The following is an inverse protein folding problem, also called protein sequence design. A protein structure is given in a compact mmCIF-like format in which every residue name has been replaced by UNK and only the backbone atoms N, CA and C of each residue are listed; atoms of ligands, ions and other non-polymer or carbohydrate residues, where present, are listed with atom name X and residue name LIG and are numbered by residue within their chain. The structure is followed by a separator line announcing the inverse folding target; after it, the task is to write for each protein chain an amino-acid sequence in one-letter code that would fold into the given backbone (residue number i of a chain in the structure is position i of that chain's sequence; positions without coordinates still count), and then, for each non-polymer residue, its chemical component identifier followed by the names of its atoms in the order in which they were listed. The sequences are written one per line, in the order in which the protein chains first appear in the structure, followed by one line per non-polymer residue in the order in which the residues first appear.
data_IF_657287033005
#
_entry.id   IF_657287033005
#
_cell.length_a   1.000
_cell.length_b   1.000
_cell.length_c   1.000
_cell.angle_alpha   90.00
_cell.angle_beta   90.00
_cell.angle_gamma   90.00
#
_symmetry.space_group_name_H-M   'P 1'
#
loop_
_entity.id
_entity.type
_entity.pdbx_description
1 polymer ?
#
# COMPACT_ATOMS: atom_id res chain seq x y z
N UNK A 1 -1.46 -11.03 -34.85
CA UNK A 1 0.02 -11.89 -34.63
C UNK A 1 0.52 -10.47 -33.69
N UNK A 2 0.57 -9.46 -33.61
CA UNK A 2 1.38 -8.36 -32.55
C UNK A 2 0.45 -9.25 -31.13
N UNK A 3 -0.78 -9.04 -30.68
CA UNK A 3 -1.17 -8.83 -29.41
C UNK A 3 -0.95 -10.61 -29.18
N UNK A 4 -0.46 -11.52 -29.88
CA UNK A 4 -0.11 -12.99 -29.25
C UNK A 4 1.28 -13.46 -28.59
N UNK A 5 1.86 -12.01 -29.65
CA UNK A 5 4.05 -11.27 -28.74
C UNK A 5 3.50 -10.76 -27.74
N UNK A 6 2.71 -9.86 -27.58
CA UNK A 6 2.66 -8.97 -26.53
C UNK A 6 2.25 -9.52 -25.25
N UNK A 7 1.27 -10.72 -25.05
CA UNK A 7 1.00 -11.24 -24.04
C UNK A 7 2.44 -11.69 -23.14
N UNK A 8 3.24 -12.81 -23.65
CA UNK A 8 4.03 -13.60 -22.97
C UNK A 8 5.09 -12.74 -22.47
N UNK A 9 5.42 -11.41 -23.29
CA UNK A 9 6.36 -10.27 -22.99
C UNK A 9 5.69 -9.56 -21.86
N UNK A 10 4.44 -9.35 -21.73
CA UNK A 10 3.94 -8.49 -20.22
C UNK A 10 3.98 -9.35 -19.12
N UNK A 11 3.38 -10.39 -19.01
CA UNK A 11 3.54 -11.21 -18.26
C UNK A 11 4.82 -11.59 -17.71
N UNK A 12 5.81 -11.68 -18.43
CA UNK A 12 7.03 -11.67 -17.74
C UNK A 12 8.27 -10.26 -17.17
N UNK A 13 7.40 -8.97 -17.63
CA UNK A 13 7.88 -7.81 -17.00
C UNK A 13 7.25 -7.68 -16.20
N UNK A 14 6.12 -7.86 -15.79
CA UNK A 14 5.27 -8.13 -14.32
C UNK A 14 5.63 -8.82 -13.44
N UNK A 15 6.21 -9.90 -13.75
CA UNK A 15 7.08 -11.12 -13.04
C UNK A 15 8.44 -10.44 -12.74
N UNK A 16 8.91 -10.11 -13.26
CA UNK A 16 9.89 -9.25 -13.30
C UNK A 16 9.88 -8.46 -11.46
N UNK A 17 8.61 -6.98 -12.38
CA UNK A 17 8.63 -6.26 -11.42
C UNK A 17 8.35 -6.60 -9.70
N UNK A 18 7.34 -7.96 -9.68
CA UNK A 18 7.00 -8.46 -8.60
C UNK A 18 7.93 -8.57 -7.63
N UNK A 19 9.30 -9.58 -8.34
CA UNK A 19 10.54 -9.76 -7.95
C UNK A 19 10.91 -8.87 -7.39
N UNK A 20 11.39 -7.97 -7.73
CA UNK A 20 11.70 -6.85 -7.57
C UNK A 20 11.77 -6.11 -6.39
N UNK A 21 10.07 -5.91 -6.60
CA UNK A 21 9.60 -5.36 -5.84
C UNK A 21 9.41 -5.87 -4.32
N UNK A 22 9.79 -7.40 -4.43
CA UNK A 22 9.79 -8.40 -3.18
C UNK A 22 11.22 -8.04 -2.44
N UNK A 23 11.96 -8.47 -3.42
CA UNK A 23 13.37 -8.13 -2.99
C UNK A 23 13.51 -6.99 -2.16
N UNK A 24 13.04 -5.56 -2.82
CA UNK A 24 13.12 -4.40 -2.00
C UNK A 24 12.21 -4.44 -0.90
N UNK A 25 10.78 -4.84 -0.55
CA UNK A 25 10.51 -5.22 0.64
C UNK A 25 11.66 -5.38 1.88
N UNK A 26 11.87 -6.56 1.39
CA UNK A 26 12.96 -7.51 2.21
C UNK A 26 14.23 -7.00 2.73
N UNK A 27 14.67 -5.96 1.76
CA UNK A 27 15.69 -5.30 1.97
C UNK A 27 15.50 -4.23 3.38
N UNK A 28 14.47 -3.81 2.69
CA UNK A 28 13.55 -2.59 3.76
C UNK A 28 13.22 -3.27 5.32
N UNK A 29 12.66 -4.30 5.34
CA UNK A 29 12.14 -5.16 6.43
C UNK A 29 13.93 -5.36 7.33
N UNK A 30 14.81 -5.92 6.76
CA UNK A 30 16.08 -6.54 6.74
C UNK A 30 16.58 -5.03 7.62
N UNK A 31 16.51 -3.87 7.33
CA UNK A 31 17.16 -2.72 7.16
C UNK A 31 16.48 -2.31 8.74
N UNK A 32 15.69 -1.91 8.72
CA UNK A 32 14.19 -1.83 9.59
C UNK A 32 14.81 -2.43 11.25
N UNK A 33 14.41 -4.16 11.01
CA UNK A 33 15.03 -4.92 11.95
C UNK A 33 16.66 -4.95 12.75
N UNK A 34 17.37 -4.22 11.62
CA UNK A 34 18.84 -4.53 11.91
C UNK A 34 19.50 -4.96 13.23
N UNK A 35 19.07 -3.93 14.36
CA UNK A 35 19.56 -3.49 15.57
C UNK A 35 18.73 -4.97 15.94
N UNK A 36 17.85 -5.65 15.87
CA UNK A 36 17.50 -6.98 16.59
C UNK A 36 18.36 -7.55 15.78
N UNK A 37 18.50 -8.02 14.83
CA UNK A 37 18.86 -8.80 13.79
C UNK A 37 20.47 -9.15 14.87
N UNK A 38 20.89 -7.96 14.71
CA UNK A 38 22.54 -7.98 14.78
C UNK A 38 22.64 -8.69 16.34
N UNK A 39 21.44 -8.07 17.44
CA UNK A 39 21.66 -8.51 18.90
C UNK A 39 21.22 -10.31 18.74
N UNK A 40 20.38 -10.77 17.98
CA UNK A 40 20.23 -11.82 17.86
C UNK A 40 20.90 -13.22 17.37
N UNK A 41 22.41 -11.88 16.48
CA UNK A 41 23.15 -12.95 15.97
C UNK A 41 22.33 -13.79 14.48
N UNK A 42 21.25 -13.23 14.34
CA UNK A 42 20.44 -13.96 12.91
C UNK A 42 21.23 -13.20 11.67
N UNK A 43 21.85 -12.46 11.50
CA UNK A 43 22.00 -11.85 10.42
C UNK A 43 22.77 -12.92 9.05
N UNK A 44 23.32 -14.14 9.44
CA UNK A 44 23.41 -15.25 8.60
C UNK A 44 22.41 -15.53 7.67
N UNK A 45 21.30 -15.63 8.45
CA UNK A 45 20.10 -16.27 8.06
C UNK A 45 19.10 -16.11 7.29
N UNK A 46 19.22 -14.23 7.61
CA UNK A 46 18.62 -13.74 6.97
C UNK A 46 19.17 -12.93 5.89
N UNK A 47 20.73 -12.99 5.60
CA UNK A 47 21.37 -12.74 4.43
C UNK A 47 21.09 -14.10 3.60
N UNK A 48 21.47 -15.08 3.79
CA UNK A 48 20.15 -16.68 2.55
C UNK A 48 19.38 -16.12 2.60
N UNK A 49 18.25 -15.69 3.29
CA UNK A 49 17.06 -15.27 2.98
C UNK A 49 16.86 -14.15 1.95
N UNK A 50 17.75 -13.23 2.07
CA UNK A 50 17.77 -12.06 0.62
C UNK A 50 18.25 -12.54 -0.42
N UNK A 51 19.58 -13.34 -0.29
CA UNK A 51 20.13 -14.27 -1.16
C UNK A 51 19.12 -14.92 -2.33
N UNK A 52 18.30 -15.62 -1.61
CA UNK A 52 17.38 -16.33 -2.19
C UNK A 52 16.37 -15.35 -3.11
N UNK A 53 16.39 -14.33 -2.30
CA UNK A 53 14.74 -13.55 -3.04
C UNK A 53 15.67 -12.75 -3.88
N UNK A 54 16.79 -12.34 -3.96
CA UNK A 54 17.65 -11.33 -4.80
C UNK A 54 17.93 -12.50 -5.91
N UNK A 55 18.40 -13.52 -5.87
CA UNK A 55 18.65 -14.78 -7.01
C UNK A 55 17.58 -14.73 -8.13
N UNK A 56 16.44 -14.70 -7.35
CA UNK A 56 14.89 -14.99 -8.07
C UNK A 56 14.31 -13.97 -8.61
N UNK A 57 15.26 -12.35 -8.43
CA UNK A 57 14.97 -11.19 -8.91
C UNK A 57 15.36 -11.21 -10.18
N UNK A 58 16.68 -11.34 -10.17
CA UNK A 58 17.95 -11.73 -10.88
C UNK A 58 17.63 -12.61 -12.09
N UNK A 59 17.07 -13.80 -12.03
CA UNK A 59 16.89 -14.74 -12.95
C UNK A 59 15.47 -14.04 -13.86
N UNK A 60 14.21 -13.45 -13.09
CA UNK A 60 13.13 -12.50 -13.95
C UNK A 60 13.74 -11.60 -14.73
N UNK A 61 14.51 -10.86 -14.15
CA UNK A 61 15.03 -9.48 -15.03
C UNK A 61 15.90 -10.15 -15.86
N UNK A 62 16.83 -11.56 -15.97
CA UNK A 62 17.37 -11.84 -17.30
C UNK A 62 16.19 -12.75 -18.04
N UNK A 63 15.35 -13.41 -17.81
CA UNK A 63 14.22 -13.56 -18.35
C UNK A 63 13.18 -12.82 -18.89
N UNK A 64 12.63 -11.40 -18.76
CA UNK A 64 12.24 -10.64 -19.26
C UNK A 64 13.34 -9.98 -20.16
N UNK A 65 14.21 -9.37 -19.92
CA UNK A 65 15.44 -8.55 -21.26
C UNK A 65 15.88 -9.19 -22.31
N UNK A 66 16.09 -10.86 -21.80
CA UNK A 66 16.36 -12.06 -23.35
C UNK A 66 14.93 -12.09 -23.97
N UNK A 67 13.42 -11.84 -23.58
CA UNK A 67 12.70 -12.02 -24.04
C UNK A 67 12.19 -10.60 -25.04
N UNK A 68 12.59 -9.54 -23.98
CA UNK A 68 12.67 -8.32 -25.02
C UNK A 68 14.12 -8.04 -25.96
N UNK A 69 14.96 -8.69 -25.81
CA UNK A 69 16.34 -8.20 -26.81
C UNK A 69 15.51 -9.21 -28.24
N UNK A 70 15.02 -10.46 -27.82
CA UNK A 70 14.44 -11.56 -29.06
C UNK A 70 13.26 -10.48 -29.84
N UNK A 71 12.70 -10.07 -29.20
CA UNK A 71 11.53 -9.06 -29.94
C UNK A 71 12.33 -7.91 -30.64
N UNK A 72 13.02 -7.58 -30.35
CA UNK A 72 13.86 -6.29 -30.70
C UNK A 72 14.99 -6.62 -31.78
N UNK A 73 15.31 -7.92 -31.89
CA UNK A 73 16.14 -8.62 -32.99
C UNK A 73 15.40 -9.15 -34.05
N UNK A 74 13.88 -9.35 -34.12
CA UNK A 74 13.11 -10.25 -34.52
C UNK A 74 12.86 -8.54 -35.39
N UNK A 75 12.09 -7.79 -34.62
CA UNK A 75 11.67 -6.34 -35.55
C UNK A 75 13.03 -5.49 -36.17
N UNK A 76 14.08 -5.70 -36.05
CA UNK A 76 15.46 -4.97 -36.56
C UNK A 76 15.55 -6.03 -38.15
N UNK A 77 15.58 -7.09 -37.87
CA UNK A 77 15.83 -8.10 -38.84
C UNK A 77 14.81 -7.90 -39.99
N UNK A 78 13.45 -7.41 -39.29
CA UNK A 78 12.23 -7.33 -40.36
C UNK A 78 12.28 -6.30 -40.84
N UNK A 79 12.77 -4.91 -40.18
CA UNK A 79 13.28 -3.81 -40.74
C UNK A 79 14.52 -3.46 -41.78
N UNK A 80 15.00 -4.60 -41.57
CA UNK A 80 16.68 -4.66 -42.64
C UNK A 80 16.33 -5.70 -43.56
N UNK A 81 15.66 -6.60 -43.45
CA UNK A 81 14.87 -7.33 -44.86
C UNK A 81 14.18 -6.71 -45.92
N UNK A 82 13.22 -5.76 -44.91
CA UNK A 82 12.22 -5.10 -45.67
C UNK A 82 12.85 -3.94 -47.00
N UNK A 83 14.15 -3.12 -46.08
CA UNK A 83 15.10 -2.24 -47.03
C UNK A 83 15.96 -2.95 -48.02
N UNK A 84 16.14 -4.30 -47.81
CA UNK A 84 17.08 -5.43 -48.90
C UNK A 84 15.86 -5.51 -49.92
N UNK A 85 14.53 -6.21 -49.24
CA UNK A 85 13.29 -6.24 -50.79
C UNK A 85 13.66 -4.76 -51.56
N UNK A 86 13.17 -3.60 -50.75
CA UNK A 86 12.77 -2.69 -51.44
C UNK A 86 14.28 -1.84 -52.61
N UNK A 87 14.88 -2.52 -51.77
CA UNK A 87 16.18 -1.96 -52.62
C UNK A 87 16.38 -3.00 -53.77
N UNK A 88 16.31 -3.87 -53.95
CA UNK A 88 16.29 -5.27 -55.28
C UNK A 88 15.26 -4.42 -56.03
N UNK A 89 14.02 -4.26 -55.84
CA UNK A 89 12.70 -3.79 -56.36
C UNK A 89 12.92 -2.47 -56.61
N UNK A 90 13.91 -1.82 -55.98
CA UNK A 90 14.25 -0.07 -56.80
C UNK A 90 14.92 -0.39 -58.14
N UNK A 91 16.23 -1.68 -57.60
CA UNK A 91 16.82 -1.64 -58.33
C UNK A 91 17.03 -2.00 -59.72
N UNK A 92 16.08 -3.24 -59.84
CA UNK A 92 15.26 -3.88 -60.63
C UNK A 92 14.60 -2.75 -61.89
N UNK A 93 13.77 -2.30 -61.22
CA UNK A 93 13.01 -0.78 -62.17
C UNK A 93 14.06 0.27 -62.37
N UNK A 94 15.39 0.26 -61.91
CA UNK A 94 16.54 1.14 -62.26
C UNK A 94 16.82 0.61 -63.83
N UNK A 95 17.39 -0.72 -63.83
CA UNK A 95 17.82 -1.44 -64.73
C UNK A 95 16.86 -1.49 -65.85
N UNK A 96 15.53 -1.68 -65.95
CA UNK A 96 14.49 -1.40 -66.78
C UNK A 96 13.98 0.24 -67.52
N UNK A 97 15.02 0.76 -67.12
CA UNK A 97 14.88 1.91 -67.37
C UNK A 97 13.67 3.00 -66.76
N UNK A 98 12.59 2.58 -65.97
CA UNK A 98 11.83 2.72 -65.36
C UNK A 98 11.46 3.90 -63.82
N UNK A 99 13.15 4.03 -63.51
CA UNK A 99 13.49 4.54 -62.74
C UNK A 99 15.16 5.49 -62.55
N UNK A 100 15.47 6.54 -62.07
CA UNK A 100 16.99 7.24 -62.68
C UNK A 100 17.62 6.66 -61.58
N UNK A 101 18.76 6.36 -61.17
CA UNK A 101 20.07 6.32 -60.22
C UNK A 101 19.42 7.37 -59.26
N UNK A 102 19.45 8.43 -59.46
CA UNK A 102 19.12 9.64 -58.46
C UNK A 102 18.09 9.03 -57.90
N UNK A 103 16.66 8.90 -58.58
CA UNK A 103 15.35 8.08 -58.06
C UNK A 103 15.55 7.51 -56.84
N UNK A 104 16.55 6.38 -57.23
CA UNK A 104 16.60 4.84 -56.58
C UNK A 104 17.34 5.48 -55.29
N UNK A 105 18.91 6.16 -55.46
CA UNK A 105 19.29 6.55 -54.54
C UNK A 105 18.51 7.15 -53.06
N UNK A 106 17.81 7.85 -53.72
CA UNK A 106 16.67 8.96 -52.88
C UNK A 106 15.68 7.85 -52.64
N UNK A 107 15.21 7.17 -53.11
CA UNK A 107 13.80 6.21 -52.76
C UNK A 107 14.61 5.34 -51.20
N UNK A 108 15.71 4.87 -51.33
CA UNK A 108 16.36 3.85 -50.43
C UNK A 108 16.57 4.91 -49.15
N UNK A 109 17.48 5.66 -49.81
CA UNK A 109 17.77 7.10 -48.30
C UNK A 109 16.68 7.40 -47.89
N UNK A 110 15.20 8.10 -47.98
CA UNK A 110 14.08 8.20 -47.43
C UNK A 110 13.39 7.04 -46.58
N UNK A 111 13.43 5.50 -47.11
CA UNK A 111 13.54 4.73 -46.69
C UNK A 111 13.82 4.15 -45.03
N UNK A 112 15.64 4.30 -45.17
CA UNK A 112 16.08 4.32 -44.13
C UNK A 112 15.82 5.27 -43.51
N UNK A 113 15.72 6.62 -43.47
CA UNK A 113 15.47 7.45 -42.30
C UNK A 113 14.09 7.63 -42.06
N UNK A 114 12.84 6.79 -42.55
CA UNK A 114 11.44 6.39 -41.93
C UNK A 114 11.55 5.08 -41.01
N UNK A 115 12.27 4.10 -41.44
CA UNK A 115 12.31 3.16 -40.36
C UNK A 115 12.72 3.02 -39.16
N UNK A 116 13.37 3.94 -38.71
CA UNK A 116 14.47 4.75 -37.20
C UNK A 116 13.12 5.19 -36.52
N UNK A 117 12.08 6.38 -36.77
CA UNK A 117 10.86 6.96 -36.31
C UNK A 117 10.15 5.61 -36.28
N UNK A 118 9.43 5.32 -37.08
CA UNK A 118 8.70 4.31 -36.99
C UNK A 118 8.43 2.92 -36.25
N UNK A 119 9.58 2.59 -36.04
CA UNK A 119 9.77 1.53 -34.89
C UNK A 119 9.80 2.09 -33.44
N UNK A 120 10.47 3.22 -33.24
CA UNK A 120 10.22 4.28 -32.20
C UNK A 120 9.22 4.44 -32.05
N UNK A 121 7.93 4.66 -32.61
CA UNK A 121 6.83 5.05 -32.94
C UNK A 121 5.55 4.18 -32.13
N UNK A 122 6.21 2.84 -32.92
CA UNK A 122 5.76 1.50 -32.60
C UNK A 122 6.04 0.94 -30.99
N UNK A 123 7.35 1.19 -30.45
CA UNK A 123 7.48 0.90 -29.46
C UNK A 123 7.30 1.82 -28.09
N UNK A 124 7.20 2.98 -28.57
CA UNK A 124 6.48 4.07 -27.42
C UNK A 124 4.89 3.65 -27.68
N UNK A 125 4.57 4.07 -28.18
CA UNK A 125 2.85 3.70 -28.21
C UNK A 125 2.89 2.19 -27.59
N UNK A 126 2.94 0.85 -27.99
CA UNK A 126 2.86 0.04 -27.18
C UNK A 126 2.91 0.09 -25.88
N UNK A 127 4.25 0.83 -25.69
CA UNK A 127 4.67 0.72 -23.99
C UNK A 127 3.57 1.90 -23.18
N UNK A 128 2.99 2.97 -23.52
CA UNK A 128 2.63 3.77 -23.30
C UNK A 128 0.93 3.37 -23.17
N UNK A 129 0.65 2.19 -24.10
CA UNK A 129 -0.77 2.06 -23.95
C UNK A 129 -0.68 0.63 -22.59
N UNK A 130 0.65 0.00 -22.72
CA UNK A 130 0.53 -0.73 -21.66
C UNK A 130 0.58 0.12 -20.57
N UNK A 131 1.19 0.85 -20.19
CA UNK A 131 1.39 1.80 -18.84
C UNK A 131 -0.34 1.96 -18.75
N UNK A 132 -0.91 2.59 -19.61
CA UNK A 132 -2.24 3.63 -19.65
C UNK A 132 -3.11 2.34 -18.77
N UNK A 133 -3.53 0.93 -19.62
CA UNK A 133 -4.19 0.24 -19.29
C UNK A 133 -3.99 -0.43 -17.87
N UNK A 134 -2.90 -0.60 -17.36
CA UNK A 134 -2.31 -0.70 -15.93
C UNK A 134 -2.66 0.42 -14.89
N UNK A 135 -2.78 1.30 -15.03
CA UNK A 135 -2.88 2.66 -14.29
C UNK A 135 -4.82 2.93 -14.10
N UNK A 136 -5.04 2.62 -15.25
CA UNK A 136 -6.37 2.34 -15.26
C UNK A 136 -7.32 1.35 -14.65
N UNK A 137 -6.92 0.12 -14.87
CA UNK A 137 -7.03 -0.93 -13.91
C UNK A 137 -7.08 -0.71 -12.80
N UNK A 138 -5.50 0.03 -12.15
CA UNK A 138 -5.76 0.07 -10.10
C UNK A 138 -6.78 1.36 -9.88
N UNK A 139 -7.14 2.02 -11.01
CA UNK A 139 -8.01 3.39 -10.79
C UNK A 139 -9.46 2.28 -10.47
N UNK A 140 -9.51 1.85 -11.62
CA UNK A 140 -10.85 1.00 -11.22
C UNK A 140 -11.06 0.01 -10.01
N UNK A 141 -10.45 -0.55 -9.73
CA UNK A 141 -9.77 -1.35 -8.37
C UNK A 141 -10.24 -0.27 -7.42
N UNK A 142 -9.47 1.16 -6.79
CA UNK A 142 -9.80 2.14 -6.14
C UNK A 142 -11.19 2.46 -6.12
N UNK A 143 -11.97 2.52 -7.57
CA UNK A 143 -13.09 3.21 -7.37
C UNK A 143 -14.78 2.15 -7.41
N UNK A 144 -13.67 0.95 -7.70
CA UNK A 144 -15.18 -0.33 -7.26
C UNK A 144 -14.76 -0.93 -6.06
N UNK A 145 -13.76 -0.74 -5.39
CA UNK A 145 -13.51 -0.99 -3.60
C UNK A 145 -15.03 -0.26 -2.68
N UNK A 146 -15.62 -1.59 -2.23
CA UNK A 146 -16.57 -0.59 -1.16
C UNK A 146 -16.10 -0.21 -0.44
N UNK A 147 -16.08 1.29 -0.39
CA UNK A 147 -15.84 1.63 1.08
C UNK A 147 -16.67 2.04 1.87
N UNK A 148 -16.75 1.53 2.77
CA UNK A 148 -17.71 1.56 4.05
C UNK A 148 -19.54 1.21 3.31
N UNK A 149 -19.41 -0.13 3.47
CA UNK A 149 -21.03 -0.26 3.44
C UNK A 149 -22.09 0.76 4.52
N UNK A 150 -22.53 1.90 3.39
CA UNK A 150 -23.34 2.55 3.76
C UNK A 150 -24.64 2.37 3.20
N UNK A 151 -24.89 1.18 3.31
CA UNK A 151 -26.52 0.59 3.51
C UNK A 151 -27.26 0.72 4.45
N UNK A 152 -28.59 1.20 4.39
CA UNK A 152 -30.07 0.93 5.53
C UNK A 152 -30.34 -0.04 6.36
N UNK A 153 -30.04 -1.01 5.90
CA UNK A 153 -29.82 -2.76 5.69
C UNK A 153 -28.69 -2.74 6.92
N UNK A 154 -27.76 -2.15 7.48
CA UNK A 154 -26.50 -1.80 8.20
C UNK A 154 -27.00 -1.09 9.07
N UNK A 155 -28.36 0.35 9.42
CA UNK A 155 -28.43 0.52 10.39
C UNK A 155 -29.45 -0.12 11.17
N UNK A 156 -30.40 -0.74 10.76
CA UNK A 156 -30.88 -1.44 11.61
C UNK A 156 -30.61 -2.78 12.50
N UNK A 157 -29.08 -3.40 11.84
CA UNK A 157 -28.51 -4.16 12.43
C UNK A 157 -27.56 -3.41 13.20
N UNK A 158 -26.67 -2.39 13.04
CA UNK A 158 -26.45 -1.22 13.97
C UNK A 158 -27.60 -1.30 15.39
N UNK A 159 -28.72 -0.75 14.99
CA UNK A 159 -29.73 -0.37 16.18
C UNK A 159 -29.26 -1.33 17.06
N UNK A 160 -30.11 -3.16 16.71
CA UNK A 160 -29.84 -3.69 17.15
C UNK A 160 -28.53 -4.20 18.17
N UNK A 161 -27.71 -4.45 17.40
CA UNK A 161 -26.35 -4.17 18.72
C UNK A 161 -25.42 -3.48 19.15
N UNK A 162 -26.37 -1.88 19.04
CA UNK A 162 -25.63 -0.66 20.11
C UNK A 162 -26.68 -0.65 20.95
N UNK A 163 -28.44 -1.54 20.79
CA UNK A 163 -29.72 -1.21 21.90
C UNK A 163 -29.22 -2.71 22.68
N UNK A 164 -28.59 -3.80 22.69
CA UNK A 164 -28.27 -5.06 23.38
C UNK A 164 -26.70 -4.61 23.80
N UNK A 165 -26.32 -3.52 23.97
CA UNK A 165 -24.71 -3.70 24.68
C UNK A 165 -24.97 -2.63 25.66
N UNK A 166 -24.32 -3.00 26.85
CA UNK A 166 -24.70 -2.10 28.66
C UNK A 166 -23.91 -1.32 28.55
N UNK A 167 -24.79 0.19 29.06
CA UNK A 167 -24.41 1.18 29.41
C UNK A 167 -23.09 1.53 30.12
N UNK A 168 -21.84 2.73 29.68
CA UNK A 168 -21.22 2.87 30.31
C UNK A 168 -19.85 2.12 30.07
N UNK A 169 -19.19 2.00 30.63
CA UNK A 169 -17.69 0.90 30.63
C UNK A 169 -17.64 -0.67 31.09
N UNK A 170 -17.58 -1.43 30.02
CA UNK A 170 -18.00 -2.99 30.44
C UNK A 170 -16.52 -3.90 29.95
N UNK A 171 -15.85 -4.70 30.71
CA UNK A 171 -14.72 -5.22 30.51
C UNK A 171 -15.16 -6.67 29.86
N UNK A 172 -14.67 -7.41 28.76
CA UNK A 172 -14.70 -8.68 28.16
C UNK A 172 -13.62 -9.04 28.09
N UNK A 173 -13.19 -10.53 29.10
CA UNK A 173 -12.04 -10.94 28.58
C UNK A 173 -12.22 -12.18 27.86
N UNK A 174 -11.49 -12.14 27.11
CA UNK A 174 -11.19 -13.36 25.84
C UNK A 174 -11.73 -12.87 24.71
N UNK A 175 -11.01 -11.82 24.10
CA UNK A 175 -11.14 -11.06 22.27
C UNK A 175 -11.58 -12.48 21.28
N UNK A 176 -13.20 -12.45 21.27
CA UNK A 176 -13.82 -13.69 20.52
C UNK A 176 -13.62 -12.68 19.25
N UNK A 177 -12.64 -13.17 17.95
CA UNK A 177 -12.23 -12.61 16.49
C UNK A 177 -13.72 -11.98 15.54
N UNK A 178 -14.84 -13.24 16.14
CA UNK A 178 -15.81 -13.25 15.11
C UNK A 178 -16.66 -12.29 15.47
N UNK A 179 -17.10 -11.44 17.16
CA UNK A 179 -17.47 -10.56 17.70
C UNK A 179 -16.87 -9.11 17.00
N UNK A 180 -15.31 -9.26 17.10
CA UNK A 180 -14.69 -8.15 16.89
C UNK A 180 -14.91 -7.95 14.82
N UNK A 181 -14.73 -8.68 14.21
CA UNK A 181 -15.16 -8.96 12.88
C UNK A 181 -16.87 -8.23 12.86
N UNK A 182 -17.71 -8.79 13.47
CA UNK A 182 -19.06 -8.25 12.78
C UNK A 182 -19.21 -6.95 13.98
N UNK A 183 -18.21 -6.32 14.69
CA UNK A 183 -18.69 -5.15 15.33
C UNK A 183 -17.99 -4.32 13.90
N UNK A 184 -17.05 -4.36 13.47
CA UNK A 184 -15.84 -3.51 12.08
C UNK A 184 -16.95 -3.82 11.12
N UNK A 185 -17.65 -4.56 10.71
CA UNK A 185 -18.70 -4.42 9.50
C UNK A 185 -19.63 -3.36 10.43
N UNK A 186 -19.69 -2.74 11.18
CA UNK A 186 -21.47 -1.79 11.21
C UNK A 186 -20.45 -0.39 10.97
N UNK A 187 -21.51 0.26 10.73
CA UNK A 187 -20.97 1.94 10.34
C UNK A 187 -20.11 2.66 11.41
N UNK A 188 -19.11 3.34 10.88
CA UNK A 188 -17.75 3.82 12.17
C UNK A 188 -18.35 5.16 12.43
N UNK A 189 -19.17 5.58 11.96
CA UNK A 189 -19.93 6.69 12.31
C UNK A 189 -20.76 6.23 13.62
N UNK A 190 -21.06 5.21 14.04
CA UNK A 190 -21.99 4.53 15.01
C UNK A 190 -20.75 3.82 16.12
N UNK A 191 -20.06 3.12 15.28
CA UNK A 191 -18.89 2.08 16.46
C UNK A 191 -17.61 1.84 15.81
N UNK A 192 -17.00 2.73 16.80
CA UNK A 192 -15.60 2.52 16.42
C UNK A 192 -14.95 1.58 17.06
N UNK A 193 -14.27 0.60 16.55
CA UNK A 193 -13.11 -0.53 17.04
C UNK A 193 -11.97 0.17 17.01
N UNK A 194 -11.44 0.40 18.15
CA UNK A 194 -9.98 1.07 18.06
C UNK A 194 -8.64 -0.92 18.58
N UNK A 195 -7.97 -0.91 17.07
CA UNK A 195 -7.03 -1.70 17.37
C UNK A 195 -6.28 -1.83 18.10
N UNK A 196 -5.74 -2.94 19.01
CA UNK A 196 -4.46 -2.99 19.76
C UNK A 196 -3.33 -2.12 18.87
N UNK A 197 -2.84 -2.42 18.11
CA UNK A 197 -1.79 -1.50 17.42
C UNK A 197 -1.94 -0.17 17.20
N UNK A 198 -1.36 1.09 17.52
CA UNK A 198 -1.36 2.41 17.75
C UNK A 198 -0.84 2.56 16.28
N UNK A 199 -1.19 3.06 15.44
CA UNK A 199 -0.74 3.66 14.15
C UNK A 199 -0.85 5.11 14.09
N UNK A 200 0.37 5.78 14.20
CA UNK A 200 0.42 7.46 14.15
C UNK A 200 1.03 7.82 13.01
N UNK A 201 -0.29 9.02 12.28
CA UNK A 201 0.73 9.38 11.17
C UNK A 201 1.92 10.50 11.38
N UNK A 202 2.68 11.27 10.56
CA UNK A 202 3.47 12.33 10.88
C UNK A 202 3.03 12.88 10.97
N UNK A 203 3.44 13.88 12.16
CA UNK A 203 2.75 15.70 12.75
C UNK A 203 3.44 15.64 14.18
N UNK A 204 2.17 16.30 14.54
CA UNK A 204 1.91 16.68 16.51
C UNK A 204 1.14 15.69 16.94
N UNK A 205 1.36 15.19 18.32
CA UNK A 205 0.42 14.71 19.07
C UNK A 205 -1.10 15.12 18.99
N UNK A 206 -1.61 16.63 18.68
CA UNK A 206 -2.80 16.82 19.05
C UNK A 206 -3.21 16.48 17.07
N UNK A 207 -2.83 16.47 15.98
CA UNK A 207 -2.38 16.10 14.99
C UNK A 207 -3.36 14.93 14.58
N UNK A 208 -2.92 14.33 15.16
CA UNK A 208 -3.08 12.80 15.62
C UNK A 208 -4.34 12.40 16.39
N UNK A 209 -4.78 13.32 16.69
CA UNK A 209 -5.84 13.08 17.64
C UNK A 209 -7.16 13.72 17.12
N UNK A 210 -7.42 14.21 17.10
CA UNK A 210 -8.31 15.59 16.21
C UNK A 210 -8.02 16.73 15.74
N UNK A 211 -8.65 17.19 14.55
CA UNK A 211 -8.73 18.48 14.05
C UNK A 211 -8.69 19.98 14.51
N UNK A 212 -9.82 19.50 15.37
CA UNK A 212 -9.94 20.43 16.91
C UNK A 212 -9.73 20.80 17.90
N UNK A 213 -8.42 21.70 18.20
CA UNK A 213 -7.36 21.38 19.22
C UNK A 213 -8.40 21.30 20.69
N UNK A 214 -9.13 21.82 20.79
CA UNK A 214 -10.06 21.99 22.12
C UNK A 214 -10.39 20.10 22.54
N UNK A 215 -11.00 19.60 21.52
CA UNK A 215 -11.42 18.41 21.07
C UNK A 215 -10.28 17.34 21.36
N UNK A 216 -8.77 17.90 20.50
CA UNK A 216 -7.73 17.14 20.90
C UNK A 216 -7.12 16.96 22.37
N UNK A 217 -7.08 18.23 22.76
CA UNK A 217 -6.63 18.08 24.48
C UNK A 217 -7.71 17.64 25.60
N UNK A 218 -9.06 17.87 25.28
CA UNK A 218 -9.89 17.06 26.53
C UNK A 218 -9.76 15.63 26.42
N UNK A 219 -9.44 15.05 25.16
CA UNK A 219 -9.28 13.65 24.89
C UNK A 219 -7.84 13.19 25.13
N UNK A 220 -7.02 13.87 24.82
CA UNK A 220 -5.47 13.46 25.69
C UNK A 220 -5.44 13.69 26.84
N UNK A 221 -6.48 14.63 27.75
CA UNK A 221 -6.04 14.12 29.18
C UNK A 221 -7.08 13.17 29.37
N UNK A 222 -8.32 13.05 29.28
CA UNK A 222 -8.78 11.61 28.98
C UNK A 222 -7.85 9.93 28.99
N UNK A 223 -7.24 10.34 28.04
CA UNK A 223 -6.31 9.28 27.92
C UNK A 223 -4.87 9.06 28.70
N UNK A 224 -4.86 10.23 29.45
CA UNK A 224 -3.88 10.66 30.52
C UNK A 224 -2.17 10.64 29.91
N UNK A 225 -2.36 11.72 28.64
CA UNK A 225 -1.05 11.83 28.19
C UNK A 225 -0.34 13.32 28.16
N UNK A 226 -0.58 13.77 29.73
CA UNK A 226 0.16 14.42 30.04
C UNK A 226 2.00 14.49 30.89
N UNK A 227 2.04 13.11 30.67
CA UNK A 227 3.22 12.52 30.67
C UNK A 227 4.18 13.01 29.45
N UNK A 228 3.75 13.18 28.78
CA UNK A 228 4.29 13.10 27.10
C UNK A 228 5.36 14.86 27.20
N UNK A 229 6.13 14.54 27.04
CA UNK A 229 7.32 15.91 26.76
C UNK A 229 6.89 16.95 25.88
N UNK A 230 6.49 17.72 26.18
CA UNK A 230 6.00 18.93 24.87
C UNK A 230 4.69 18.77 24.76
N UNK A 231 3.70 17.95 25.53
CA UNK A 231 2.90 17.78 25.24
C UNK A 231 1.72 17.39 23.89
N UNK A 232 0.44 19.16 23.34
CA UNK A 232 -0.09 18.86 22.20
C UNK A 232 0.95 18.94 21.01
N UNK A 233 1.92 19.30 21.37
CA UNK A 233 2.65 20.48 19.71
C UNK A 233 3.73 19.09 19.96
N UNK A 234 4.23 18.37 21.01
CA UNK A 234 5.21 17.09 20.14
C UNK A 234 5.08 16.74 19.05
N UNK A 235 5.87 16.99 18.52
CA UNK A 235 5.80 15.37 16.83
C UNK A 235 6.37 14.80 17.17
N UNK A 236 5.23 13.18 16.87
CA UNK A 236 5.55 12.38 17.01
C UNK A 236 6.35 11.45 15.99
N UNK A 237 6.72 11.55 14.43
CA UNK A 237 7.68 11.35 13.77
C UNK A 237 7.17 9.71 13.24
N UNK A 238 7.16 9.76 12.00
CA UNK A 238 6.90 8.23 11.09
C UNK A 238 7.00 6.90 12.13
N UNK A 239 5.72 6.70 12.01
CA UNK A 239 5.51 5.74 12.83
C UNK A 239 5.04 5.94 14.29
N UNK A 240 5.10 6.87 14.65
CA UNK A 240 5.24 7.21 16.34
C UNK A 240 6.34 6.81 17.21
N UNK A 241 7.42 6.74 16.04
CA UNK A 241 8.96 6.78 16.66
C UNK A 241 9.23 7.54 17.95
N UNK A 242 9.34 8.39 17.63
CA UNK A 242 9.40 9.91 18.91
C UNK A 242 8.81 9.64 20.25
N UNK A 243 8.12 9.29 20.16
CA UNK A 243 7.04 8.27 21.69
C UNK A 243 7.42 6.84 21.81
N UNK A 244 7.77 6.67 23.32
CA UNK A 244 6.94 5.15 23.84
C UNK A 244 6.20 4.60 23.79
N UNK A 245 6.25 3.11 23.65
CA UNK A 245 5.02 2.47 23.12
C UNK A 245 3.60 2.64 23.81
N UNK A 246 3.94 3.01 25.35
CA UNK A 246 2.29 3.23 26.10
C UNK A 246 2.18 5.25 25.58
N UNK A 247 2.74 5.51 25.52
CA UNK A 247 2.66 6.53 24.76
C UNK A 247 1.71 6.87 23.86
N UNK A 248 2.83 5.80 22.92
CA UNK A 248 1.69 5.70 21.20
C UNK A 248 0.36 5.14 21.69
N UNK A 249 -0.37 4.56 22.27
CA UNK A 249 -1.06 3.97 23.04
C UNK A 249 -2.11 4.46 23.31
N UNK A 250 -1.75 5.15 24.33
CA UNK A 250 -2.62 6.55 24.55
C UNK A 250 -2.89 7.69 23.52
N UNK A 251 -2.39 7.98 23.18
CA UNK A 251 -2.54 9.01 21.83
C UNK A 251 -3.39 8.29 20.72
N UNK A 252 -3.12 6.88 20.96
CA UNK A 252 -4.42 6.46 19.61
C UNK A 252 -5.73 6.46 20.44
N UNK A 253 -5.24 5.61 21.71
CA UNK A 253 -6.79 5.78 22.52
C UNK A 253 -7.94 7.23 22.82
N UNK A 254 -6.65 8.56 22.85
CA UNK A 254 -7.28 9.49 22.65
C UNK A 254 -8.17 9.88 21.68
N UNK A 255 -7.32 9.42 20.19
CA UNK A 255 -7.51 9.61 18.90
C UNK A 255 -9.56 8.94 19.10
N UNK A 256 -9.48 7.98 19.36
CA UNK A 256 -11.26 7.19 19.50
C UNK A 256 -11.65 7.64 20.05
N UNK A 257 -10.97 8.22 21.54
CA UNK A 257 -12.43 9.07 22.55
C UNK A 257 -12.84 10.24 21.67
N UNK A 258 -11.93 11.14 21.50
CA UNK A 258 -12.21 12.33 20.20
C UNK A 258 -13.53 12.01 19.51
N UNK A 259 -13.29 11.00 18.84
CA UNK A 259 -14.10 10.58 17.48
C UNK A 259 -15.62 10.35 18.62
N UNK A 260 -15.87 9.88 19.53
CA UNK A 260 -16.86 9.79 20.25
C UNK A 260 -18.10 9.35 19.89
N UNK A 261 -17.91 7.87 19.13
CA UNK A 261 -18.96 7.28 19.04
C UNK A 261 -19.95 6.96 19.48
N UNK A 262 -21.23 6.53 19.50
CA UNK A 262 -22.11 5.84 19.86
C UNK A 262 -21.83 4.44 20.57
N UNK A 263 -21.21 3.89 19.79
CA UNK A 263 -20.33 2.52 21.03
C UNK A 263 -18.59 3.26 20.56
N UNK A 264 -18.22 2.57 21.34
CA UNK A 264 -16.31 2.02 21.62
C UNK A 264 -16.01 1.20 22.02
N UNK A 265 -15.16 0.57 21.22
CA UNK A 265 -14.68 -1.22 21.32
C UNK A 265 -13.11 -0.80 21.43
N UNK A 266 -12.72 -1.24 22.62
CA UNK A 266 -11.44 -0.70 22.50
C UNK A 266 -10.71 -2.20 22.63
N UNK A 267 -9.35 -2.42 22.08
CA UNK A 267 -8.90 -3.98 21.60
C UNK A 267 -7.69 -3.68 22.85
N UNK A 268 -7.53 -4.49 23.70
CA UNK A 268 -5.87 -4.52 24.72
C UNK A 268 -5.62 -2.70 25.28
N UNK A 269 -6.33 -2.09 25.47
CA UNK A 269 -5.93 -0.58 25.80
C UNK A 269 -4.56 -0.20 26.39
N UNK A 270 -4.17 -1.02 27.52
CA UNK A 270 -3.42 -0.86 28.42
C UNK A 270 -2.42 -1.85 28.82
N UNK A 271 -1.90 -2.66 27.71
CA UNK A 271 -1.18 -3.97 27.60
C UNK A 271 0.31 -3.01 27.72
N UNK A 272 0.77 -1.49 27.31
CA UNK A 272 2.11 -1.23 27.32
C UNK A 272 1.86 0.36 28.41
N UNK A 273 1.11 -0.14 29.63
CA UNK A 273 0.95 0.92 30.61
C UNK A 273 0.83 0.23 32.19
N UNK A 274 1.72 0.86 33.03
CA UNK A 274 1.31 0.22 34.26
C UNK A 274 -0.18 0.35 35.13
N UNK A 275 -0.13 -0.39 36.11
CA UNK A 275 -1.13 -0.68 36.65
C UNK A 275 -1.49 0.84 37.69
N UNK A 276 -1.00 1.48 38.01
CA UNK A 276 -1.49 2.80 38.44
C UNK A 276 -2.02 3.64 37.45
N UNK A 277 -1.53 3.77 35.73
CA UNK A 277 -1.90 4.68 34.77
C UNK A 277 -3.10 3.53 34.40
N UNK A 278 -2.90 2.43 34.52
CA UNK A 278 -4.37 1.78 33.72
C UNK A 278 -5.54 1.87 34.45
N UNK A 279 -5.20 2.04 35.74
CA UNK A 279 -6.57 2.60 36.72
C UNK A 279 -7.48 3.96 36.38
N UNK A 280 -6.15 4.56 36.35
CA UNK A 280 -6.50 5.68 36.40
C UNK A 280 -7.47 6.18 34.67
N UNK A 281 -6.60 5.88 34.43
CA UNK A 281 -7.46 5.70 32.16
C UNK A 281 -8.49 5.05 32.56
N UNK A 282 -9.14 3.75 33.38
CA UNK A 282 -9.97 3.36 33.30
C UNK A 282 -11.26 4.57 34.36
N UNK A 283 -10.87 4.89 34.85
CA UNK A 283 -11.44 5.86 35.89
C UNK A 283 -12.02 7.23 34.73
N UNK A 284 -11.03 7.60 34.09
CA UNK A 284 -11.11 8.79 33.28
C UNK A 284 -11.77 8.76 31.80
N UNK A 285 -11.67 6.90 30.99
CA UNK A 285 -12.64 6.75 30.22
C UNK A 285 -13.64 6.76 30.57
N UNK A 286 -14.25 6.21 31.33
CA UNK A 286 -15.59 5.91 32.50
C UNK A 286 -16.20 7.36 32.35
N UNK A 287 -15.37 8.59 32.72
CA UNK A 287 -15.89 9.84 33.21
C UNK A 287 -16.74 10.43 31.78
N UNK A 288 -15.52 10.39 30.52
CA UNK A 288 -15.10 10.93 29.28
C UNK A 288 -16.80 10.50 28.59
N UNK A 289 -16.59 9.31 28.99
CA UNK A 289 -17.48 8.76 27.93
C UNK A 289 -19.19 8.54 28.61
N UNK A 290 -19.39 8.79 29.80
CA UNK A 290 -20.37 8.29 30.58
C UNK A 290 -21.21 7.49 30.55
N UNK A 291 -22.32 7.26 29.96
CA UNK A 291 -23.48 5.80 30.11
C UNK A 291 -23.29 5.27 28.55
N UNK A 292 -22.20 6.47 27.80
CA UNK A 292 -22.27 5.72 26.46
C UNK A 292 -21.52 4.36 26.62
N UNK A 293 -21.35 3.01 25.54
CA UNK A 293 -21.53 1.94 26.12
C UNK A 293 -19.84 1.70 25.25
N UNK A 294 -19.16 1.50 26.04
CA UNK A 294 -17.66 1.54 25.89
C UNK A 294 -17.07 -0.34 26.51
N UNK A 295 -16.77 -0.87 25.40
CA UNK A 295 -16.61 -1.78 25.42
C UNK A 295 -14.74 -2.14 25.67
N UNK A 296 -14.24 -2.84 26.66
CA UNK A 296 -12.53 -3.15 26.63
C UNK A 296 -12.40 -4.70 26.69
N UNK A 297 -12.13 -5.03 25.63
CA UNK A 297 -11.72 -6.68 25.07
C UNK A 297 -10.13 -6.74 25.70
N UNK A 298 -9.99 -7.76 26.25
CA UNK A 298 -8.67 -7.88 26.72
C UNK A 298 -8.42 -9.44 26.30
N UNK A 299 -7.14 -9.94 26.22
CA UNK A 299 -6.55 -10.88 25.88
C UNK A 299 -6.51 -12.23 27.08
N UNK A 300 -6.34 -11.50 27.88
CA UNK A 300 -6.08 -12.49 29.40
C UNK A 300 -7.28 -12.70 30.43
N UNK A 301 -7.64 -13.76 30.61
CA UNK A 301 -8.57 -13.52 31.67
C UNK A 301 -7.72 -12.79 33.03
N UNK A 302 -8.86 -11.83 33.92
CA UNK A 302 -8.39 -10.81 34.77
C UNK A 302 -8.04 -12.18 36.00
#
# INVERSE_FOLDING_TARGET
VALRVARPLQRRSVARQRAVAEAAATATDVVQGLRILKGLGAIVTVRGRYDAVSDEAYRRTVDATAAEARLNAATEAAGALFVVVLGLGAGALAVNGQVTIGQLITAVGLTQFLVMPMTMFGRNLASRWASAEASGTRIREVLAADFERTAEDDAERADRVVGALPAGLTVIGGADPELIGRLESLPRTRVIVAPHAADLFDGTVADNVHPDRATAERALEAACCGDIPGGPDKRVGENGRMLSGGQRQRVALARALAADPEVLVLQDPTTAVDSVTEQRLAENVARHRGDAPTLVLTEAPA
#
